data_IF_344485686720
#
_entry.id   IF_344485686720
#
_cell.length_a   1.000
_cell.length_b   1.000
_cell.length_c   1.000
_cell.angle_alpha   90.00
_cell.angle_beta   90.00
_cell.angle_gamma   90.00
#
_symmetry.space_group_name_H-M   'P 1'
#
loop_
_entity.id
_entity.type
_entity.pdbx_description
1 polymer ?
#
# COMPACT_ATOMS: atom_id res chain seq x y z
N UNK A 1 -15.55 -4.55 13.18
CA UNK A 1 -15.38 -5.34 11.62
C UNK A 1 -16.63 -6.07 11.31
N UNK A 2 -16.31 -7.54 11.90
CA UNK A 2 -16.91 -8.43 11.45
C UNK A 2 -18.87 -8.34 11.12
N UNK A 3 -19.08 -7.41 11.79
CA UNK A 3 -20.79 -7.24 11.73
C UNK A 3 -21.05 -6.71 10.21
N UNK A 4 -19.85 -5.63 9.53
CA UNK A 4 -19.75 -5.02 8.30
C UNK A 4 -18.91 -5.64 7.47
N UNK A 5 -17.98 -6.73 7.64
CA UNK A 5 -17.36 -7.05 6.67
C UNK A 5 -18.70 -8.22 5.65
N UNK A 6 -19.72 -9.19 6.67
CA UNK A 6 -20.35 -9.79 6.24
C UNK A 6 -21.83 -8.94 5.34
N UNK A 7 -21.77 -7.76 5.30
CA UNK A 7 -22.74 -7.06 5.09
C UNK A 7 -22.43 -6.91 3.33
N UNK A 8 -24.56 -7.37 2.86
CA UNK A 8 -24.31 -7.10 1.81
C UNK A 8 -24.19 -5.49 1.07
N UNK A 9 -23.69 -5.32 0.04
CA UNK A 9 -23.35 -4.16 -0.81
C UNK A 9 -21.56 -3.98 -0.32
N UNK A 10 -20.98 -5.06 0.72
CA UNK A 10 -19.32 -5.12 0.71
C UNK A 10 -19.07 -5.36 -0.73
N UNK A 11 -17.79 -4.70 -0.79
CA UNK A 11 -17.27 -4.85 -2.52
C UNK A 11 -17.68 -4.35 -3.85
N UNK A 12 -19.00 -3.48 -3.60
CA UNK A 12 -19.29 -2.61 -4.47
C UNK A 12 -18.69 -1.35 -4.96
N UNK A 13 -17.90 -0.87 -3.31
CA UNK A 13 -17.66 0.66 -3.32
C UNK A 13 -16.17 0.42 -2.53
N UNK A 14 -14.80 0.85 -3.19
CA UNK A 14 -13.77 1.10 -2.58
C UNK A 14 -14.14 1.93 -0.77
N UNK A 15 -13.49 0.36 0.28
CA UNK A 15 -13.38 0.26 1.21
C UNK A 15 -12.13 0.04 2.01
N UNK A 16 -11.76 1.23 2.83
CA UNK A 16 -10.22 1.02 3.81
C UNK A 16 -10.73 0.46 5.21
N UNK A 17 -10.40 -1.25 5.49
CA UNK A 17 -10.65 -1.12 6.93
C UNK A 17 -9.45 -1.44 7.96
N UNK A 18 -9.92 -0.63 8.86
CA UNK A 18 -8.98 -0.65 9.80
C UNK A 18 -8.80 -2.18 11.20
N UNK A 19 -7.65 -2.44 10.51
CA UNK A 19 -7.15 -3.94 11.43
C UNK A 19 -5.83 -3.92 12.14
N UNK A 20 -5.54 -4.65 13.09
CA UNK A 20 -4.15 -4.54 14.11
C UNK A 20 -3.23 -5.43 13.48
N UNK A 21 -2.34 -5.06 13.14
CA UNK A 21 -1.25 -5.98 12.50
C UNK A 21 -0.54 -6.74 13.37
N UNK A 22 -0.57 -7.04 14.68
CA UNK A 22 -0.68 -8.14 15.97
C UNK A 22 -1.45 -8.88 14.97
N UNK A 23 -2.40 -8.65 14.18
CA UNK A 23 -2.85 -10.13 13.97
C UNK A 23 -2.37 -11.86 13.38
N UNK A 24 -1.29 -11.38 13.09
CA UNK A 24 -0.42 -11.91 12.35
C UNK A 24 -0.02 -12.86 13.88
N UNK A 25 0.37 -12.41 15.38
CA UNK A 25 0.87 -13.44 16.28
C UNK A 25 -0.79 -13.66 16.84
N UNK A 26 -1.77 -13.18 17.23
CA UNK A 26 -2.66 -13.29 18.54
C UNK A 26 -4.10 -13.80 17.32
N UNK A 27 -4.06 -13.85 15.90
CA UNK A 27 -5.33 -13.78 15.37
C UNK A 27 -5.04 -14.22 13.79
N UNK A 28 -4.11 -15.45 13.38
CA UNK A 28 -3.44 -15.58 12.18
C UNK A 28 -4.91 -15.81 11.21
N UNK A 29 -5.32 -17.05 11.64
CA UNK A 29 -6.81 -17.31 11.42
C UNK A 29 -7.84 -16.65 10.71
N UNK A 30 -8.14 -15.23 11.50
CA UNK A 30 -8.79 -13.97 10.95
C UNK A 30 -8.28 -13.48 9.91
N UNK A 31 -6.94 -13.09 10.38
CA UNK A 31 -6.06 -12.38 9.24
C UNK A 31 -6.14 -12.81 7.90
N UNK A 32 -6.32 -14.29 8.03
CA UNK A 32 -6.48 -15.38 6.48
C UNK A 32 -7.90 -15.00 5.91
N UNK A 33 -8.56 -14.89 7.04
CA UNK A 33 -10.38 -15.36 6.60
C UNK A 33 -10.52 -13.55 5.85
N UNK A 34 -9.81 -12.30 6.65
CA UNK A 34 -10.37 -11.57 5.72
C UNK A 34 -9.44 -11.49 4.56
N UNK A 35 -7.94 -11.92 4.26
CA UNK A 35 -7.17 -11.76 2.95
C UNK A 35 -8.16 -12.28 2.08
N UNK A 36 -8.53 -13.93 2.37
CA UNK A 36 -9.00 -14.51 1.56
C UNK A 36 -10.71 -14.80 1.09
N UNK A 37 -11.37 -13.33 1.60
CA UNK A 37 -12.26 -13.00 1.37
C UNK A 37 -12.67 -11.98 0.66
N UNK A 38 -11.88 -10.88 0.93
CA UNK A 38 -11.25 -9.45 0.58
C UNK A 38 -11.77 -9.59 -1.04
N UNK A 39 -12.69 -7.93 -1.35
CA UNK A 39 -12.49 -8.35 -3.23
C UNK A 39 -11.97 -6.97 -3.29
N UNK A 40 -11.70 -6.67 -4.61
CA UNK A 40 -10.78 -5.88 -5.43
C UNK A 40 -10.95 -4.42 -5.01
N UNK A 41 -12.24 -4.39 -3.93
CA UNK A 41 -12.63 -3.13 -3.67
C UNK A 41 -12.34 -2.49 -1.94
N UNK A 42 -11.39 -3.62 -1.13
CA UNK A 42 -11.55 -4.00 0.01
C UNK A 42 -9.71 -3.68 0.21
N UNK A 43 -9.67 -2.63 0.91
CA UNK A 43 -7.97 -2.04 1.44
C UNK A 43 -8.39 -2.03 3.25
N UNK A 44 -6.81 -2.78 3.52
CA UNK A 44 -6.37 -2.71 4.83
C UNK A 44 -4.95 -1.98 5.53
N UNK A 45 -6.00 -1.37 6.28
CA UNK A 45 -4.78 0.14 7.16
C UNK A 45 -4.89 -0.45 8.43
N UNK A 46 -3.46 -0.02 9.02
CA UNK A 46 -3.28 -0.22 10.05
C UNK A 46 -3.62 0.93 10.88
N UNK A 47 -4.32 0.59 12.24
CA UNK A 47 -4.99 1.51 13.42
C UNK A 47 -5.10 0.93 14.58
N UNK A 48 -5.24 1.91 15.43
CA UNK A 48 -4.52 3.56 15.67
C UNK A 48 -2.98 3.16 15.60
N UNK A 49 -2.26 3.84 14.94
CA UNK A 49 -0.90 4.43 14.97
C UNK A 49 0.23 3.28 14.78
N UNK A 50 -0.43 2.11 14.22
CA UNK A 50 0.91 1.38 13.90
C UNK A 50 0.26 -0.32 15.02
N UNK A 51 1.68 -0.97 15.62
CA UNK A 51 1.59 -1.93 16.19
C UNK A 51 0.50 -2.30 17.04
N UNK A 52 -0.15 -1.48 17.52
CA UNK A 52 -0.64 -1.61 18.77
C UNK A 52 -1.85 0.04 19.06
N UNK A 53 -2.69 -0.25 19.55
CA UNK A 53 -4.03 0.73 19.59
C UNK A 53 -3.02 1.62 20.75
N UNK A 54 -2.63 2.70 20.26
CA UNK A 54 -1.25 3.98 20.76
C UNK A 54 -1.35 5.00 20.18
N UNK A 55 -2.10 6.40 21.48
CA UNK A 55 -1.57 7.68 21.31
C UNK A 55 -0.41 8.20 21.36
N UNK A 56 0.07 8.41 20.15
CA UNK A 56 1.25 8.21 20.25
C UNK A 56 1.78 9.96 20.19
N UNK A 57 1.10 11.27 19.50
CA UNK A 57 1.08 11.97 19.56
C UNK A 57 -0.04 12.98 20.77
N UNK A 58 1.02 12.62 22.38
CA UNK A 58 0.33 13.37 23.86
C UNK A 58 0.94 14.16 24.31
N UNK A 59 0.50 15.36 24.67
CA UNK A 59 1.43 16.08 25.57
C UNK A 59 1.41 15.91 27.01
N UNK A 60 0.64 15.01 27.43
CA UNK A 60 0.48 14.53 28.87
C UNK A 60 1.14 13.00 28.90
N UNK A 61 1.82 12.28 27.54
CA UNK A 61 2.04 10.91 27.77
C UNK A 61 3.59 10.81 27.71
N UNK A 62 4.09 10.79 28.66
CA UNK A 62 5.76 10.67 28.76
C UNK A 62 6.44 9.69 28.14
N UNK A 63 5.81 8.44 27.43
CA UNK A 63 6.35 7.09 27.40
C UNK A 63 7.11 7.62 25.70
N UNK A 64 6.40 8.78 24.64
CA UNK A 64 6.69 8.86 23.82
C UNK A 64 7.39 10.43 23.21
N UNK A 65 7.23 11.14 24.58
CA UNK A 65 7.77 12.40 24.26
C UNK A 65 9.37 12.50 25.58
N UNK A 66 10.22 12.03 24.87
CA UNK A 66 11.68 12.40 25.58
C UNK A 66 12.30 13.07 24.17
N UNK A 67 13.17 14.12 25.05
CA UNK A 67 14.00 15.57 24.58
C UNK A 67 14.49 15.10 23.25
N UNK A 68 14.85 14.11 23.18
CA UNK A 68 15.83 13.35 21.98
C UNK A 68 15.22 13.11 20.99
N UNK A 69 13.73 12.50 20.80
CA UNK A 69 13.16 11.96 19.90
C UNK A 69 12.97 10.12 19.51
N UNK A 70 13.89 10.02 20.44
CA UNK A 70 14.23 8.82 20.33
C UNK A 70 13.27 7.52 20.73
N UNK A 71 12.43 8.06 21.64
CA UNK A 71 11.31 6.95 22.42
C UNK A 71 10.46 6.37 21.34
N UNK A 72 10.21 6.87 20.73
CA UNK A 72 9.33 6.52 19.44
C UNK A 72 9.89 5.90 18.44
N UNK A 73 11.30 5.65 18.26
CA UNK A 73 11.98 4.59 16.90
C UNK A 73 12.12 3.25 17.65
N UNK A 74 11.79 2.85 18.82
CA UNK A 74 11.78 1.38 18.90
C UNK A 74 10.01 1.14 18.30
N UNK A 75 9.01 1.84 19.09
CA UNK A 75 8.00 1.79 18.58
C UNK A 75 7.46 1.55 16.96
N UNK A 76 8.29 2.31 16.18
CA UNK A 76 7.98 2.61 14.58
C UNK A 76 8.92 1.34 14.30
N UNK A 77 10.07 0.72 14.47
CA UNK A 77 10.50 -0.29 14.22
C UNK A 77 10.13 -1.71 14.14
N UNK A 78 9.61 -1.81 15.40
CA UNK A 78 8.28 -2.75 15.94
C UNK A 78 6.78 -2.82 14.81
N UNK A 79 6.48 -1.97 14.55
CA UNK A 79 5.54 -1.34 13.72
C UNK A 79 5.58 -1.70 12.26
N UNK A 80 6.69 -1.16 11.62
CA UNK A 80 7.56 -2.24 10.06
C UNK A 80 7.99 -3.23 10.53
N UNK A 81 7.93 -4.20 11.02
CA UNK A 81 7.80 -5.55 11.32
C UNK A 81 6.58 -6.63 11.18
N UNK A 82 6.03 -5.87 11.68
CA UNK A 82 4.86 -6.15 11.75
C UNK A 82 3.66 -5.46 10.66
N UNK A 83 3.77 -4.65 9.93
CA UNK A 83 3.61 -4.56 8.77
C UNK A 83 3.67 -5.05 7.75
N UNK A 84 5.34 -5.68 7.58
CA UNK A 84 6.02 -6.71 6.81
C UNK A 84 5.52 -7.83 6.68
N UNK A 85 5.10 -8.26 7.56
CA UNK A 85 4.06 -9.68 7.61
C UNK A 85 2.37 -9.65 7.57
N UNK A 86 2.08 -8.35 8.18
CA UNK A 86 0.57 -8.33 7.60
C UNK A 86 0.00 -7.70 6.56
N UNK A 87 1.60 -7.63 5.05
CA UNK A 87 1.11 -6.88 4.15
C UNK A 87 0.38 -5.49 4.23
N UNK A 88 -0.33 -4.56 5.57
CA UNK A 88 -0.22 -3.55 5.40
C UNK A 88 0.13 -2.97 4.73
N UNK A 89 0.10 -1.23 4.24
CA UNK A 89 1.04 -0.53 4.10
C UNK A 89 0.37 0.96 4.14
N UNK A 90 -0.23 1.05 4.88
CA UNK A 90 -1.00 2.59 5.29
C UNK A 90 -1.51 2.09 7.23
N UNK A 91 -1.28 3.22 7.36
CA UNK A 91 -1.66 3.78 9.14
C UNK A 91 -2.19 4.89 9.15
N UNK A 92 -3.70 4.26 10.15
CA UNK A 92 -4.20 5.72 10.60
C UNK A 92 -3.57 6.37 12.08
N UNK A 93 -2.82 6.74 12.44
CA UNK A 93 -2.49 7.74 13.21
C UNK A 93 -3.75 8.19 14.08
N UNK A 94 -3.73 8.07 15.65
CA UNK A 94 -4.52 8.32 16.18
C UNK A 94 -4.08 9.85 16.79
N UNK A 95 -5.32 11.17 16.34
CA UNK A 95 -5.07 12.05 16.96
C UNK A 95 -3.63 12.98 15.65
N UNK A 96 -2.73 13.47 16.23
CA UNK A 96 -1.66 14.24 15.36
C UNK A 96 -0.48 13.50 15.55
N UNK A 97 0.45 13.87 14.79
CA UNK A 97 1.74 13.28 15.05
C UNK A 97 2.64 14.93 14.64
N UNK A 98 3.48 14.70 15.57
CA UNK A 98 4.60 16.08 15.01
C UNK A 98 5.35 15.51 14.29
N UNK A 99 7.12 16.38 13.22
CA UNK A 99 7.64 15.92 12.80
C UNK A 99 9.13 14.73 12.97
N UNK A 100 9.07 14.88 13.93
CA UNK A 100 9.57 14.09 14.13
C UNK A 100 9.41 12.79 14.55
N UNK A 101 8.21 12.60 14.93
CA UNK A 101 7.26 10.80 14.42
C UNK A 101 7.27 10.72 13.07
N UNK A 102 6.77 11.75 12.58
CA UNK A 102 6.79 11.64 11.15
C UNK A 102 7.94 10.67 10.18
N UNK A 103 8.83 11.75 10.55
CA UNK A 103 10.87 11.57 10.09
C UNK A 103 10.87 9.88 10.60
N UNK A 104 10.18 9.23 11.67
CA UNK A 104 10.70 7.99 12.35
C UNK A 104 9.16 7.24 11.60
N UNK A 105 8.21 7.38 11.01
CA UNK A 105 7.94 6.84 10.35
C UNK A 105 8.62 6.35 9.16
N UNK A 106 8.92 7.63 8.41
CA UNK A 106 9.38 7.74 7.47
C UNK A 106 10.53 6.74 6.66
N UNK A 107 11.41 7.06 7.78
CA UNK A 107 12.52 6.36 8.13
C UNK A 107 12.77 4.39 8.19
N UNK A 108 11.71 4.32 9.45
CA UNK A 108 11.92 2.79 9.81
C UNK A 108 10.53 2.32 8.91
N UNK A 109 9.40 2.89 8.38
CA UNK A 109 8.31 2.14 8.05
C UNK A 109 8.39 1.90 5.76
N UNK A 110 9.62 1.62 5.49
CA UNK A 110 9.94 1.63 4.59
C UNK A 110 8.68 1.43 3.47
N UNK A 111 7.58 0.07 3.30
CA UNK A 111 6.53 0.03 2.63
C UNK A 111 5.23 1.00 2.72
N UNK A 112 5.59 1.76 3.95
CA UNK A 112 4.27 2.49 4.18
C UNK A 112 3.91 3.85 2.76
N UNK A 113 2.47 3.23 1.82
CA UNK A 113 2.24 4.39 1.09
C UNK A 113 2.01 5.77 1.47
N UNK A 114 1.56 5.84 3.10
CA UNK A 114 1.02 7.25 3.39
C UNK A 114 0.45 6.89 5.06
N UNK A 115 0.10 7.98 5.52
CA UNK A 115 -0.17 7.85 6.90
C UNK A 115 -1.80 8.53 6.49
N UNK A 116 -2.77 8.46 7.60
CA UNK A 116 -3.86 9.03 7.97
C UNK A 116 -3.94 9.69 8.75
N UNK A 117 -4.29 10.83 9.33
CA UNK A 117 -4.40 11.27 10.80
C UNK A 117 -5.84 10.98 11.28
N UNK A 118 -6.14 10.92 12.34
CA UNK A 118 -7.78 10.79 13.06
C UNK A 118 -7.62 12.28 14.18
N UNK A 119 -8.19 13.53 13.43
CA UNK A 119 -8.24 14.70 13.74
C UNK A 119 -9.41 15.46 14.75
N UNK A 120 -9.36 14.90 15.85
CA UNK A 120 -10.52 14.78 16.80
C UNK A 120 -10.85 16.13 16.58
N UNK A 121 -9.91 17.29 16.45
CA UNK A 121 -10.26 18.69 16.53
C UNK A 121 -10.82 19.27 15.56
N UNK A 122 -10.77 18.97 14.40
CA UNK A 122 -11.83 19.19 13.54
C UNK A 122 -10.94 20.44 12.44
N UNK A 123 -9.79 19.94 12.49
CA UNK A 123 -8.91 21.10 12.31
C UNK A 123 -9.87 21.09 10.75
N UNK A 124 -9.19 22.42 10.22
CA UNK A 124 -9.22 23.01 9.05
C UNK A 124 -8.40 22.09 8.00
N UNK A 125 -8.95 21.36 7.13
CA UNK A 125 -8.78 20.73 6.10
C UNK A 125 -6.66 21.39 5.64
N UNK A 126 -5.80 20.29 5.63
CA UNK A 126 -4.82 20.27 5.47
C UNK A 126 -4.54 19.63 4.70
N UNK A 127 -3.67 20.19 3.65
CA UNK A 127 -3.23 19.37 2.77
C UNK A 127 -1.95 18.30 3.01
N UNK A 128 -2.08 17.17 2.40
CA UNK A 128 -1.08 16.07 2.57
C UNK A 128 0.19 16.61 2.66
N UNK A 129 1.01 16.38 3.95
CA UNK A 129 2.47 17.32 3.66
C UNK A 129 3.40 16.10 3.45
N UNK A 130 4.43 16.23 3.03
CA UNK A 130 5.64 15.46 3.04
C UNK A 130 7.00 15.15 4.23
N UNK A 131 7.35 14.15 3.98
CA UNK A 131 8.78 14.02 5.71
C UNK A 131 9.68 13.83 4.49
N UNK A 132 10.84 14.64 4.84
CA UNK A 132 11.86 14.73 3.75
C UNK A 132 12.62 13.70 2.72
N UNK A 133 13.04 12.72 4.60
CA UNK A 133 13.42 11.48 4.11
C UNK A 133 13.12 10.59 3.19
N UNK A 134 11.84 10.34 3.18
CA UNK A 134 11.07 9.53 2.24
C UNK A 134 9.75 10.00 1.66
N UNK A 135 9.86 11.22 2.05
CA UNK A 135 8.01 11.69 0.78
C UNK A 135 7.19 11.00 1.14
N UNK A 136 7.25 11.01 2.29
CA UNK A 136 5.62 9.75 2.90
C UNK A 136 4.59 11.21 3.24
N UNK A 137 3.43 10.48 2.31
CA UNK A 137 2.58 11.44 2.19
C UNK A 137 1.87 11.46 4.10
N UNK A 138 1.18 12.31 4.43
CA UNK A 138 0.22 12.37 5.13
C UNK A 138 -0.58 12.94 5.17
N UNK A 139 -2.17 12.78 5.38
CA UNK A 139 -3.11 13.44 4.99
C UNK A 139 -4.07 13.35 6.54
N UNK A 140 -5.13 14.90 6.73
CA UNK A 140 -5.92 14.17 7.94
C UNK A 140 -7.22 13.83 7.40
N UNK A 141 -8.05 12.78 8.55
CA UNK A 141 -9.45 12.16 7.91
C UNK A 141 -9.77 14.01 8.44
N UNK A 142 -11.16 14.30 7.44
CA UNK A 142 -11.87 15.01 8.17
C UNK A 142 -12.96 15.19 6.54
N UNK A 143 -14.09 14.99 7.78
CA UNK A 143 -13.96 14.53 9.30
C UNK A 143 -13.64 13.29 9.42
N UNK A 144 -13.31 13.17 10.89
CA UNK A 144 -13.11 11.82 11.69
C UNK A 144 -14.26 11.56 12.35
N UNK A 145 -14.67 10.38 12.69
CA UNK A 145 -15.51 9.74 13.07
C UNK A 145 -16.97 10.21 12.58
N UNK A 146 -16.92 10.20 11.46
CA UNK A 146 -18.05 10.98 11.07
C UNK A 146 -19.88 9.52 10.89
N UNK A 147 -20.64 10.19 11.44
CA UNK A 147 -21.67 9.46 12.40
C UNK A 147 -22.95 9.21 11.14
N UNK A 148 -22.28 9.81 9.73
CA UNK A 148 -23.34 9.92 8.83
C UNK A 148 -22.89 10.45 7.21
N UNK A 149 -23.68 10.07 5.85
CA UNK A 149 -23.29 10.97 5.11
C UNK A 149 -23.13 12.15 5.32
N UNK A 150 -24.24 12.93 5.58
CA UNK A 150 -24.15 14.82 6.00
C UNK A 150 -23.40 14.91 6.78
N UNK A 151 -22.65 14.37 7.35
CA UNK A 151 -21.51 14.82 7.79
C UNK A 151 -20.30 14.99 7.21
N UNK A 152 -19.73 13.99 6.15
CA UNK A 152 -18.78 14.23 5.53
C UNK A 152 -19.27 15.12 4.21
N UNK A 153 -20.53 14.54 3.77
CA UNK A 153 -20.90 15.47 2.74
C UNK A 153 -20.69 17.57 2.90
N UNK A 154 -21.12 17.50 4.08
CA UNK A 154 -20.89 19.05 4.66
C UNK A 154 -19.50 19.58 4.50
N UNK A 155 -18.55 18.63 4.64
CA UNK A 155 -17.73 19.17 4.72
C UNK A 155 -16.61 19.60 3.74
N UNK A 156 -16.81 18.57 2.41
CA UNK A 156 -16.57 18.34 1.27
C UNK A 156 -16.97 19.18 0.26
N UNK A 157 -18.58 19.64 0.64
CA UNK A 157 -19.15 20.39 -0.71
C UNK A 157 -18.86 21.30 -1.20
N UNK A 158 -18.33 22.20 -0.40
CA UNK A 158 -17.77 23.56 -0.95
C UNK A 158 -16.50 23.68 -1.34
N UNK A 159 -15.39 22.72 -0.96
CA UNK A 159 -14.27 22.58 -1.63
C UNK A 159 -14.83 21.99 -2.91
N UNK A 160 -15.53 21.20 -2.84
CA UNK A 160 -15.43 19.97 -4.11
C UNK A 160 -16.24 21.26 -5.17
N UNK A 161 -17.55 21.89 -4.80
CA UNK A 161 -18.03 22.99 -5.69
C UNK A 161 -17.14 23.94 -6.13
N UNK A 162 -15.61 24.39 -5.38
CA UNK A 162 -15.63 25.34 -5.95
C UNK A 162 -14.09 24.76 -6.32
N UNK A 163 -14.05 23.50 -6.84
CA UNK A 163 -12.85 22.94 -7.53
C UNK A 163 -13.00 23.36 -9.02
N UNK A 164 -11.91 23.28 -9.59
CA UNK A 164 -11.46 24.22 -10.59
C UNK A 164 -10.76 22.99 -12.19
N UNK A 165 -10.33 22.06 -11.56
CA UNK A 165 -9.81 21.26 -12.08
C UNK A 165 -8.35 21.25 -12.53
N UNK A 166 -7.90 22.21 -12.31
CA UNK A 166 -6.39 22.21 -12.34
C UNK A 166 -5.54 21.30 -12.01
N UNK A 167 -5.80 21.26 -10.77
CA UNK A 167 -5.04 19.88 -9.76
C UNK A 167 -5.94 18.78 -9.25
N UNK A 168 -5.16 17.27 -8.78
CA UNK A 168 -6.44 16.36 -8.70
C UNK A 168 -5.97 17.04 -7.07
N UNK A 169 -7.54 17.05 -6.41
CA UNK A 169 -7.53 17.01 -5.21
C UNK A 169 -7.64 16.25 -3.95
N UNK A 170 -7.51 15.48 -3.26
CA UNK A 170 -7.15 14.72 -2.38
C UNK A 170 -8.26 14.93 -1.07
N UNK A 171 -9.11 13.98 -1.06
CA UNK A 171 -10.08 14.15 0.51
C UNK A 171 -10.11 13.11 1.20
N UNK A 172 -9.88 12.56 2.50
CA UNK A 172 -9.74 11.24 3.39
C UNK A 172 -10.97 11.85 4.17
N UNK A 173 -12.13 11.13 4.63
CA UNK A 173 -12.56 10.83 5.62
C UNK A 173 -12.70 9.75 6.42
N UNK A 174 -13.19 9.50 7.90
CA UNK A 174 -13.28 8.08 8.69
C UNK A 174 -14.62 8.34 9.06
N UNK A 175 -15.26 7.58 8.56
CA UNK A 175 -16.72 7.35 9.26
C UNK A 175 -16.31 6.05 10.72
N UNK A 176 -17.35 6.13 11.56
CA UNK A 176 -17.84 5.46 12.15
C UNK A 176 -18.46 3.64 12.36
N UNK A 177 -17.87 3.07 12.10
CA UNK A 177 -17.81 1.73 11.60
C UNK A 177 -19.47 0.74 12.41
N UNK A 178 -20.23 1.56 13.54
CA UNK A 178 -20.91 1.09 13.61
C UNK A 178 -22.03 1.85 13.53
N UNK A 179 -22.26 2.77 12.72
CA UNK A 179 -22.76 3.69 12.07
C UNK A 179 -23.26 3.93 10.55
N UNK A 180 -22.07 3.48 10.29
CA UNK A 180 -21.51 4.06 8.36
C UNK A 180 -21.37 2.25 7.89
N UNK A 181 -21.72 1.85 6.69
CA UNK A 181 -21.35 1.00 5.83
C UNK A 181 -21.52 1.16 4.81
N UNK A 182 -21.27 0.21 3.90
CA UNK A 182 -21.03 0.41 2.41
C UNK A 182 -21.82 1.22 1.67
N UNK A 183 -23.39 0.97 1.78
CA UNK A 183 -24.33 1.78 1.71
C UNK A 183 -24.50 2.83 1.85
N UNK A 184 -23.91 2.99 2.74
CA UNK A 184 -23.57 5.46 3.24
C UNK A 184 -22.45 5.71 1.85
N UNK A 185 -21.89 4.96 2.16
CA UNK A 185 -20.11 5.25 0.95
C UNK A 185 -21.14 5.34 -0.41
N UNK A 186 -21.69 4.40 -0.69
CA UNK A 186 -22.24 4.40 -2.28
C UNK A 186 -23.60 5.76 -2.13
N UNK A 187 -23.93 5.85 -1.40
CA UNK A 187 -25.02 7.13 -1.30
C UNK A 187 -24.25 8.56 -1.20
N UNK A 188 -22.85 8.90 -0.13
CA UNK A 188 -21.93 9.78 -0.24
C UNK A 188 -21.65 10.25 -1.69
N UNK A 189 -21.14 9.01 -2.21
CA UNK A 189 -20.12 8.98 -3.90
C UNK A 189 -21.43 9.69 -4.48
N UNK A 190 -23.03 9.61 -4.98
CA UNK A 190 -24.17 9.76 -6.08
C UNK A 190 -24.02 11.51 -5.55
N UNK A 191 -24.15 11.52 -4.33
CA UNK A 191 -24.19 13.24 -3.77
C UNK A 191 -22.89 13.68 -4.25
N UNK A 192 -21.68 13.09 -4.39
CA UNK A 192 -20.58 14.27 -4.37
C UNK A 192 -20.43 14.26 -6.09
N UNK A 193 -21.32 13.30 -6.74
CA UNK A 193 -21.10 13.21 -8.35
C UNK A 193 -22.40 14.43 -8.64
N UNK A 194 -23.01 14.28 -8.01
CA UNK A 194 -23.76 15.83 -8.80
C UNK A 194 -23.45 17.02 -8.50
N UNK A 195 -22.17 17.60 -7.40
CA UNK A 195 -21.76 18.34 -7.23
C UNK A 195 -20.63 18.63 -8.79
N UNK A 196 -19.87 17.63 -8.79
CA UNK A 196 -18.75 17.55 -10.36
C UNK A 196 -18.67 16.26 -10.73
N UNK A 197 -19.86 16.41 -11.79
CA UNK A 197 -20.04 15.15 -12.55
C UNK A 197 -18.50 14.48 -13.41
N UNK A 198 -18.42 13.28 -13.08
CA UNK A 198 -17.60 12.73 -13.58
C UNK A 198 -15.97 13.32 -13.11
N UNK A 199 -16.57 13.77 -11.67
CA UNK A 199 -14.61 14.38 -11.58
C UNK A 199 -14.07 13.44 -10.11
N UNK A 200 -15.36 12.97 -9.67
CA UNK A 200 -15.18 11.47 -8.51
C UNK A 200 -15.13 10.45 -8.51
N UNK A 201 -13.95 10.33 -8.00
CA UNK A 201 -13.24 9.25 -7.69
C UNK A 201 -13.06 8.42 -6.43
N UNK A 202 -13.52 7.88 -5.99
CA UNK A 202 -13.72 6.41 -4.48
C UNK A 202 -12.52 5.62 -4.85
N UNK A 203 -11.51 5.67 -4.18
CA UNK A 203 -10.45 4.65 -4.27
C UNK A 203 -9.88 4.41 -3.01
N UNK A 204 -9.19 2.79 -3.05
CA UNK A 204 -8.57 2.22 -2.46
C UNK A 204 -7.70 3.37 -1.51
N UNK A 205 -7.17 2.96 -0.55
CA UNK A 205 -6.02 4.04 0.26
C UNK A 205 -4.78 3.50 -0.62
N UNK A 206 -4.40 2.47 -0.68
CA UNK A 206 -3.41 2.14 -1.68
C UNK A 206 -3.10 3.21 -2.79
N UNK A 207 -4.25 2.76 -3.86
CA UNK A 207 -4.22 3.73 -4.71
C UNK A 207 -3.85 5.14 -4.81
N UNK A 208 -5.20 5.87 -3.22
CA UNK A 208 -4.90 7.33 -3.45
C UNK A 208 -3.90 7.65 -2.98
N UNK A 209 -2.95 6.82 -2.14
CA UNK A 209 -1.48 7.52 -1.88
C UNK A 209 -0.48 7.28 -3.19
N UNK A 210 -1.07 6.61 -3.99
CA UNK A 210 -0.48 6.06 -5.17
C UNK A 210 -0.65 7.10 -6.03
N UNK A 211 -1.62 7.47 -6.22
CA UNK A 211 -1.99 8.72 -7.27
C UNK A 211 -1.69 10.07 -6.69
N UNK A 212 -1.77 10.28 -5.20
CA UNK A 212 -0.72 11.58 -5.12
C UNK A 212 0.14 12.09 -5.29
N UNK A 213 0.89 10.22 -5.10
CA UNK A 213 2.28 10.31 -5.61
C UNK A 213 2.84 11.27 -6.70
N UNK A 214 1.86 10.36 -7.78
CA UNK A 214 2.12 10.17 -9.12
C UNK A 214 2.17 11.67 -9.62
N UNK A 215 0.83 12.37 -9.00
CA UNK A 215 0.06 13.98 -8.89
C UNK A 215 1.16 14.85 -8.43
N UNK A 216 2.12 14.57 -7.36
CA UNK A 216 3.04 15.53 -7.18
C UNK A 216 4.26 15.24 -7.73
N UNK A 217 4.69 14.25 -8.94
CA UNK A 217 5.95 13.95 -9.68
C UNK A 217 6.95 12.90 -8.65
N UNK A 218 6.58 12.66 -7.35
CA UNK A 218 6.97 11.19 -6.50
C UNK A 218 7.55 10.14 -7.25
N UNK A 219 8.13 9.36 -6.79
CA UNK A 219 8.32 7.57 -7.01
C UNK A 219 7.11 7.40 -6.72
N UNK A 220 6.05 6.42 -7.50
CA UNK A 220 4.81 5.69 -7.02
C UNK A 220 5.02 3.98 -7.47
N UNK A 221 4.38 3.31 -7.22
CA UNK A 221 4.29 2.04 -7.17
C UNK A 221 3.98 1.98 -8.82
N UNK A 222 4.43 1.64 -10.11
CA UNK A 222 3.71 1.53 -11.42
C UNK A 222 2.32 -0.09 -11.41
N UNK A 223 3.04 -0.98 -10.73
CA UNK A 223 2.36 -2.42 -11.01
C UNK A 223 0.88 -1.92 -10.18
N UNK A 224 0.51 -1.05 -9.72
CA UNK A 224 -1.12 -0.61 -9.13
C UNK A 224 -1.47 0.16 -11.04
N UNK A 225 -1.12 0.52 -11.86
CA UNK A 225 -1.49 0.99 -12.71
C UNK A 225 -2.52 0.25 -13.60
N UNK A 226 -3.47 0.61 -13.65
CA UNK A 226 -4.32 -0.17 -14.42
C UNK A 226 -4.35 -0.51 -16.32
N UNK A 227 -3.28 -0.01 -16.53
CA UNK A 227 -2.83 -0.10 -17.91
C UNK A 227 -1.48 -0.85 -17.77
N UNK A 228 -1.05 -0.97 -16.47
CA UNK A 228 0.15 -2.61 -16.71
C UNK A 228 -0.60 -4.09 -17.25
N UNK A 229 0.41 -4.54 -17.90
CA UNK A 229 0.26 -5.70 -18.78
C UNK A 229 1.18 -6.12 -18.10
N UNK A 230 0.79 -7.84 -17.35
CA UNK A 230 2.02 -8.79 -16.85
C UNK A 230 1.88 -9.75 -17.91
N UNK A 231 3.12 -10.47 -18.30
CA UNK A 231 3.30 -11.54 -18.46
C UNK A 231 4.24 -12.45 -18.12
N UNK A 232 4.00 -13.98 -17.77
CA UNK A 232 5.23 -14.83 -17.44
C UNK A 232 5.36 -15.50 -18.01
N UNK A 233 6.34 -16.38 -17.66
CA UNK A 233 6.58 -17.91 -18.18
C UNK A 233 5.61 -18.59 -17.76
N UNK A 234 5.99 -19.65 -18.25
CA UNK A 234 4.92 -20.97 -18.02
C UNK A 234 4.57 -20.88 -16.16
N UNK A 235 3.31 -21.23 -15.83
CA UNK A 235 3.13 -20.89 -14.90
C UNK A 235 2.17 -21.88 -14.35
N UNK A 236 1.46 -22.10 -12.86
CA UNK A 236 0.70 -22.76 -12.41
C UNK A 236 -0.32 -22.04 -12.35
N UNK A 237 -0.08 -21.08 -11.85
CA UNK A 237 -0.91 -19.97 -11.08
C UNK A 237 -1.56 -18.59 -11.77
N UNK A 238 -2.27 -18.06 -11.78
CA UNK A 238 -2.33 -16.72 -12.76
C UNK A 238 -1.25 -15.47 -12.68
N UNK A 239 -0.85 -14.81 -13.58
CA UNK A 239 -0.13 -14.20 -13.76
C UNK A 239 -0.54 -12.45 -12.78
N UNK A 240 -1.58 -12.20 -13.03
CA UNK A 240 -2.53 -11.65 -11.98
C UNK A 240 -2.06 -11.20 -10.80
N UNK A 241 -1.64 -12.40 -9.95
CA UNK A 241 -1.37 -12.50 -8.66
C UNK A 241 0.28 -11.86 -8.19
N UNK A 242 1.06 -11.42 -9.28
CA UNK A 242 2.12 -10.65 -9.20
C UNK A 242 2.39 -9.50 -8.45
N UNK A 243 0.90 -9.22 -8.73
CA UNK A 243 0.81 -7.17 -8.50
C UNK A 243 -0.61 -7.09 -7.93
N UNK A 244 -1.16 -7.79 -7.13
CA UNK A 244 -2.45 -7.81 -6.82
C UNK A 244 -1.95 -6.96 -5.06
N UNK A 245 -1.12 -6.57 -4.84
CA UNK A 245 -0.91 -6.15 -3.42
C UNK A 245 -1.36 -7.25 -2.51
N UNK A 246 -1.57 -8.42 -2.51
CA UNK A 246 -1.74 -9.14 -1.18
C UNK A 246 -0.59 -10.15 -1.12
N UNK A 247 0.23 -10.67 -0.17
CA UNK A 247 0.87 -11.40 0.40
C UNK A 247 0.24 -12.37 1.30
N UNK A 248 -0.81 -13.16 0.51
CA UNK A 248 -1.67 -14.31 0.96
C UNK A 248 -0.97 -15.43 0.62
N UNK A 249 -1.10 -16.91 0.80
CA UNK A 249 -0.07 -18.15 0.47
C UNK A 249 -0.86 -18.22 -1.36
N UNK A 250 -2.08 -18.24 -0.83
CA UNK A 250 -3.12 -18.77 -2.21
C UNK A 250 -3.55 -17.91 -2.89
N UNK A 251 -2.74 -16.39 -3.01
CA UNK A 251 -2.88 -15.06 -3.64
C UNK A 251 -1.12 -15.08 -4.54
N UNK A 252 -0.32 -16.02 -4.62
CA UNK A 252 1.19 -16.26 -4.94
C UNK A 252 1.10 -16.99 -6.34
N UNK A 253 2.14 -16.46 -7.35
CA UNK A 253 2.35 -16.47 -8.26
C UNK A 253 3.49 -18.35 -8.40
N UNK A 254 3.11 -18.94 -8.69
CA UNK A 254 3.86 -20.24 -9.05
C UNK A 254 4.40 -20.34 -10.10
N UNK A 255 5.92 -20.55 -10.36
CA UNK A 255 6.42 -21.23 -12.01
C UNK A 255 6.05 -22.56 -11.82
N UNK A 256 5.97 -22.60 -13.34
CA UNK A 256 5.93 -24.19 -13.70
C UNK A 256 7.21 -25.16 -13.25
N UNK A 257 6.98 -26.38 -13.31
CA UNK A 257 8.06 -27.43 -13.04
C UNK A 257 9.37 -27.00 -13.90
N UNK A 258 10.46 -26.75 -13.27
CA UNK A 258 11.76 -26.70 -13.93
C UNK A 258 12.64 -25.13 -14.40
N UNK A 259 13.43 -24.84 -14.19
CA UNK A 259 14.17 -24.70 -15.06
C UNK A 259 14.51 -23.46 -14.87
N UNK A 260 15.33 -23.19 -13.99
CA UNK A 260 16.42 -21.96 -13.70
C UNK A 260 16.00 -20.70 -14.92
N UNK A 261 14.85 -20.49 -15.53
CA UNK A 261 14.46 -20.08 -16.54
C UNK A 261 13.14 -18.90 -16.64
N UNK A 262 12.36 -18.91 -15.24
CA UNK A 262 11.25 -18.69 -14.51
C UNK A 262 11.66 -17.39 -14.97
N UNK A 263 10.30 -16.76 -15.51
CA UNK A 263 10.29 -14.84 -15.32
C UNK A 263 8.97 -14.10 -14.93
N UNK A 264 9.27 -12.80 -15.03
CA UNK A 264 8.06 -12.56 -14.81
C UNK A 264 8.67 -10.84 -15.10
N UNK A 265 7.58 -10.35 -15.92
CA UNK A 265 7.44 -9.15 -17.26
C UNK A 265 6.48 -8.21 -16.97
N UNK A 266 6.74 -6.99 -16.68
CA UNK A 266 5.83 -5.97 -16.92
C UNK A 266 6.32 -5.05 -18.43
N UNK A 267 4.85 -4.60 -18.51
CA UNK A 267 4.46 -3.42 -19.73
C UNK A 267 4.07 -2.38 -19.12
N UNK A 268 4.74 -0.97 -19.18
CA UNK A 268 3.90 -0.02 -18.67
C UNK A 268 3.44 0.76 -19.33
N UNK A 269 3.41 0.63 -20.62
CA UNK A 269 2.87 1.36 -21.89
C UNK A 269 3.75 2.46 -22.22
N UNK A 270 4.40 3.34 -21.15
CA UNK A 270 4.81 4.07 -21.52
C UNK A 270 6.41 4.02 -20.55
N UNK A 271 7.72 4.87 -21.10
CA UNK A 271 8.58 5.19 -20.02
C UNK A 271 8.49 5.57 -18.94
N UNK A 272 9.12 5.20 -17.90
CA UNK A 272 9.29 5.74 -16.41
C UNK A 272 11.06 5.98 -15.99
N UNK A 273 11.01 6.68 -15.09
CA UNK A 273 12.41 6.54 -14.19
C UNK A 273 11.78 5.67 -13.47
N UNK A 274 12.42 4.71 -13.32
CA UNK A 274 12.27 3.49 -12.50
C UNK A 274 13.36 3.65 -11.25
N UNK A 275 12.98 3.69 -9.80
CA UNK A 275 14.28 3.95 -9.26
C UNK A 275 14.36 2.21 -7.61
N UNK A 276 13.03 1.93 -7.81
CA UNK A 276 13.26 1.16 -6.80
C UNK A 276 12.19 -0.18 -7.25
N UNK A 277 12.85 -1.53 -6.31
CA UNK A 277 11.46 -2.50 -6.33
C UNK A 277 11.73 -3.21 -5.23
N UNK A 278 10.68 -4.07 -4.72
CA UNK A 278 10.40 -4.79 -3.97
C UNK A 278 9.76 -6.27 -4.63
N UNK A 279 10.25 -7.31 -4.34
CA UNK A 279 9.45 -8.64 -4.28
C UNK A 279 9.67 -9.36 -3.23
N UNK A 280 8.41 -9.83 -2.55
CA UNK A 280 8.05 -10.62 -1.93
C UNK A 280 7.82 -12.07 -2.24
N UNK A 281 8.97 -12.58 -1.70
CA UNK A 281 9.03 -14.24 -1.82
C UNK A 281 7.92 -15.20 -1.16
N UNK A 282 7.98 -16.40 -1.05
CA UNK A 282 7.16 -17.15 -0.43
C UNK A 282 6.95 -17.28 1.19
N UNK A 283 8.38 -17.16 1.67
CA UNK A 283 8.20 -16.59 3.42
C UNK A 283 7.70 -15.58 3.99
N UNK A 284 7.23 -14.38 2.77
CA UNK A 284 6.02 -13.29 3.12
C UNK A 284 5.14 -13.70 3.31
N UNK A 285 4.63 -14.67 2.63
CA UNK A 285 3.54 -15.54 2.16
C UNK A 285 3.15 -16.30 3.88
N UNK A 286 4.17 -16.89 4.93
CA UNK A 286 3.82 -17.51 5.60
C UNK A 286 4.18 -18.96 5.35
N UNK A 287 4.92 -19.07 4.36
CA UNK A 287 5.61 -20.69 3.70
C UNK A 287 7.07 -20.48 3.91
N UNK A 288 7.84 -21.91 4.30
CA UNK A 288 9.18 -21.38 4.64
C UNK A 288 10.28 -21.09 3.81
N UNK A 289 10.97 -19.96 4.33
CA UNK A 289 11.97 -19.69 4.09
C UNK A 289 12.98 -20.33 3.15
N UNK A 290 13.03 -21.65 3.04
CA UNK A 290 13.53 -22.17 2.29
C UNK A 290 13.49 -22.11 0.63
N UNK A 291 12.08 -21.78 0.35
CA UNK A 291 11.30 -21.79 -0.52
C UNK A 291 11.25 -20.61 -1.56
N UNK A 292 12.16 -19.47 -0.63
CA UNK A 292 12.64 -18.13 -0.94
C UNK A 292 13.57 -18.16 -2.46
N UNK A 293 12.84 -17.33 -3.50
CA UNK A 293 13.75 -17.23 -4.50
C UNK A 293 15.01 -16.77 -4.62
N UNK A 294 15.83 -17.32 -4.92
CA UNK A 294 17.25 -17.23 -4.25
C UNK A 294 18.44 -16.27 -5.54
N UNK A 295 18.61 -17.02 -6.67
CA UNK A 295 19.02 -15.88 -7.54
C UNK A 295 18.36 -14.91 -8.55
N UNK A 296 18.23 -14.41 -8.55
CA UNK A 296 17.68 -12.91 -9.99
C UNK A 296 17.76 -12.23 -10.22
N UNK A 297 17.30 -11.34 -11.11
CA UNK A 297 18.06 -10.17 -12.05
C UNK A 297 16.47 -9.55 -12.18
N UNK A 298 16.79 -7.93 -11.74
CA UNK A 298 16.01 -7.01 -12.45
C UNK A 298 16.78 -7.04 -13.65
N UNK A 299 15.85 -6.72 -14.65
CA UNK A 299 16.08 -6.49 -15.83
C UNK A 299 15.08 -5.20 -16.50
N UNK A 300 15.78 -4.18 -17.25
CA UNK A 300 14.94 -3.39 -18.10
C UNK A 300 15.15 -3.40 -19.38
N UNK A 301 14.11 -2.98 -19.88
CA UNK A 301 14.23 -2.87 -21.94
C UNK A 301 13.00 -1.18 -22.35
N UNK A 302 13.17 -1.00 -23.11
CA UNK A 302 12.56 -0.08 -23.48
C UNK A 302 11.79 -0.56 -24.72
N UNK A 303 12.28 -1.55 -25.42
CA UNK A 303 11.83 -2.33 -26.96
C UNK A 303 10.92 -3.74 -26.18
N UNK A 304 11.29 -4.30 -25.53
CA UNK A 304 10.86 -5.44 -24.88
C UNK A 304 11.27 -6.62 -25.62
N UNK A 305 12.73 -6.41 -25.98
CA UNK A 305 13.58 -7.34 -27.24
C UNK A 305 14.87 -7.33 -26.54
N UNK A 306 15.86 -5.87 -26.26
CA UNK A 306 16.99 -5.97 -25.75
C UNK A 306 16.93 -5.67 -24.02
N UNK A 307 17.68 -5.95 -23.26
CA UNK A 307 17.17 -6.26 -22.08
C UNK A 307 18.96 -6.22 -21.25
N UNK A 308 18.48 -5.33 -20.50
CA UNK A 308 19.71 -4.40 -19.61
C UNK A 308 19.86 -5.38 -18.07
N UNK A 309 20.41 -5.45 -17.54
CA UNK A 309 20.81 -5.94 -16.12
C UNK A 309 20.46 -4.56 -15.25
N UNK A 310 19.40 -4.34 -14.47
CA UNK A 310 19.48 -2.99 -13.46
C UNK A 310 20.09 -3.26 -11.81
N UNK A 311 19.65 -4.68 -11.88
CA UNK A 311 20.18 -5.21 -10.93
C UNK A 311 19.91 -6.68 -10.79
N UNK A 312 21.14 -7.33 -9.56
CA UNK A 312 21.31 -8.96 -9.47
C UNK A 312 21.37 -9.34 -8.22
N UNK A 313 20.50 -10.31 -7.70
CA UNK A 313 20.62 -10.78 -6.23
C UNK A 313 20.85 -12.37 -6.57
N UNK A 314 21.84 -12.64 -5.42
CA UNK A 314 22.20 -13.98 -5.11
C UNK A 314 22.34 -14.12 -4.07
N UNK A 315 21.88 -15.55 -4.09
CA UNK A 315 21.74 -16.13 -2.27
C UNK A 315 20.88 -15.82 -1.53
N UNK A 316 19.93 -15.00 -1.98
CA UNK A 316 18.93 -14.60 -1.26
C UNK A 316 17.96 -15.93 -0.36
N UNK A 317 17.71 -15.07 0.53
CA UNK A 317 17.52 -16.17 2.10
C UNK A 317 16.09 -15.49 2.53
N UNK A 318 16.20 -14.13 2.19
CA UNK A 318 15.25 -13.07 2.88
C UNK A 318 13.78 -13.28 2.87
N UNK A 319 12.41 -13.14 3.01
CA UNK A 319 11.20 -13.36 2.59
C UNK A 319 10.98 -12.20 2.02
N UNK A 320 11.78 -10.86 2.13
CA UNK A 320 11.25 -9.49 1.27
C UNK A 320 12.76 -9.37 0.57
N UNK A 321 12.61 -8.86 -0.83
CA UNK A 321 14.18 -8.12 -1.19
C UNK A 321 12.98 -6.80 -1.49
N UNK A 322 14.18 -5.72 -1.09
CA UNK A 322 13.99 -4.36 -1.15
C UNK A 322 14.82 -3.52 -1.67
N UNK A 323 15.09 -2.86 -3.06
CA UNK A 323 16.31 -2.18 -3.83
C UNK A 323 15.78 -1.17 -4.10
N UNK A 324 16.64 -0.19 -3.76
CA UNK A 324 16.94 1.17 -4.37
C UNK A 324 18.06 0.87 -5.14
N UNK A 325 17.66 1.25 -6.60
CA UNK A 325 18.69 1.33 -8.02
C UNK A 325 18.88 2.44 -8.33
N UNK A 326 20.00 2.32 -9.30
CA UNK A 326 20.42 3.27 -9.69
C UNK A 326 18.92 3.73 -10.85
N UNK A 327 18.74 5.13 -10.78
CA UNK A 327 17.49 5.85 -11.72
C UNK A 327 17.99 4.95 -13.07
N UNK A 328 16.74 4.51 -14.21
CA UNK A 328 17.22 3.82 -15.25
C UNK A 328 15.79 4.19 -15.93
N UNK A 329 15.43 5.04 -16.95
CA UNK A 329 14.22 4.79 -18.08
C UNK A 329 13.97 3.54 -18.64
N UNK A 330 13.56 3.43 -18.33
CA UNK A 330 12.58 2.23 -19.12
C UNK A 330 11.01 2.11 -19.20
N UNK A 331 10.29 1.12 -19.99
CA UNK A 331 9.00 1.44 -20.33
C UNK A 331 8.84 -0.82 -19.75
N UNK A 332 9.40 -1.75 -20.59
CA UNK A 332 9.50 -2.91 -20.01
C UNK A 332 10.33 -3.30 -18.11
N UNK A 333 10.13 -3.82 -17.49
CA UNK A 333 10.73 -4.97 -16.68
C UNK A 333 10.34 -6.02 -16.80
N UNK A 334 11.97 -7.00 -16.39
CA UNK A 334 11.59 -7.96 -16.20
C UNK A 334 12.45 -8.78 -15.10
N UNK A 335 11.85 -9.53 -14.17
CA UNK A 335 12.28 -10.54 -12.85
C UNK A 335 13.02 -11.60 -13.35
N UNK A 336 13.83 -12.19 -13.82
CA UNK A 336 14.46 -13.07 -14.44
C UNK A 336 15.06 -14.08 -13.52
N UNK A 337 14.70 -15.27 -12.90
CA UNK A 337 14.94 -16.05 -12.32
C UNK A 337 16.10 -17.24 -12.69
N UNK A 338 16.85 -17.34 -11.80
CA UNK A 338 18.04 -18.68 -12.45
C UNK A 338 18.48 -19.37 -11.32
N UNK A 339 17.52 -19.31 -10.05
CA UNK A 339 17.65 -20.27 -8.72
C UNK A 339 16.37 -19.98 -8.34
N UNK A 340 15.53 -20.84 -8.15
CA UNK A 340 13.85 -20.98 -7.54
C UNK A 340 13.88 -20.73 -5.78
N UNK A 341 15.46 -21.67 -4.88
CA UNK A 341 14.72 -22.34 -4.06
C UNK A 341 14.38 -23.65 -3.98
N UNK A 342 14.37 -24.42 -2.75
CA UNK A 342 14.72 -25.97 -3.00
C UNK A 342 14.25 -26.06 -4.00
N UNK A 343 12.50 -26.31 -3.69
CA UNK A 343 11.85 -27.44 -4.61
C UNK A 343 11.81 -26.86 -6.14
N UNK A 344 12.57 -26.36 -6.41
CA UNK A 344 12.78 -25.57 -8.06
C UNK A 344 11.68 -24.95 -8.96
N UNK A 345 11.20 -24.28 -7.88
CA UNK A 345 9.59 -23.52 -8.19
C UNK A 345 9.95 -21.79 -7.94
N UNK A 346 9.98 -21.05 -8.27
CA UNK A 346 9.94 -19.74 -8.15
C UNK A 346 8.51 -19.35 -7.64
N UNK A 347 8.29 -18.73 -6.18
CA UNK A 347 7.39 -18.34 -5.44
C UNK A 347 7.49 -17.05 -5.40
N UNK A 348 6.56 -16.12 -5.49
CA UNK A 348 6.21 -14.59 -5.69
C UNK A 348 4.72 -14.51 -5.49
N UNK A 349 5.05 -14.04 -3.78
CA UNK A 349 3.90 -13.12 -3.20
C UNK A 349 3.32 -11.88 -3.79
N UNK A 350 4.28 -10.98 -4.49
CA UNK A 350 3.76 -9.47 -4.79
C UNK A 350 5.36 -8.84 -5.27
N UNK A 351 5.37 -7.98 -6.39
CA UNK A 351 6.54 -7.40 -6.50
C UNK A 351 5.71 -6.07 -7.06
N UNK A 352 6.32 -5.32 -6.38
CA UNK A 352 6.15 -3.45 -6.73
C UNK A 352 7.55 -2.92 -6.83
N UNK A 353 7.52 -2.27 -8.22
CA UNK A 353 7.86 -1.19 -9.32
C UNK A 353 8.10 -0.07 -8.62
N UNK A 354 9.03 0.89 -8.30
CA UNK A 354 8.49 2.46 -8.17
C UNK A 354 9.19 2.95 -9.18
N UNK A 355 8.33 4.23 -9.85
CA UNK A 355 8.97 5.44 -10.68
C UNK A 355 8.46 6.35 -10.66
N UNK A 356 9.25 7.46 -11.38
CA UNK A 356 8.40 8.60 -11.84
C UNK A 356 8.13 9.05 -13.10
N UNK A 357 7.00 9.77 -13.34
CA UNK A 357 6.72 10.15 -14.75
C UNK A 357 8.28 10.74 -14.91
N UNK A 358 8.23 10.78 -16.67
CA UNK A 358 10.10 11.42 -17.15
C UNK A 358 9.44 13.01 -17.51
#
# INVERSE_FOLDING_TARGET
>A
MSQLWDKEGRGSIPINWTISPGLVDFGPALLNYYYDTATENDCFASGPSGLGYSLIYDSHNYIWNSDSGEAISPYVKWTQQYLEKSGLRIITIWDEINDEQRSAYARYCRYLYGLTLQDWEHQPYKLPTLVQDRNLPVIANLPCYANGVDVIYSFWQDTIAKFDGSKPLFLSAQGESWKMGPDNIVALKERLEALSPGNIVICRGDHFFNLYRKANGLPFNLTLSPDVTVKTSLSKTSSDLVADGSAAEKQMWVSGTDDGKAWIQFDFKKKYLISRYVVRHAGNAGLPDSLNTRDFKLEVSNDGKKWESADCQSGNTMPVTDVDIVPVKARYIRLSITDSGEDQRARIADIEIYGSVL
#
